data_IF_018264901225
#
_entry.id   IF_018264901225
#
_cell.length_a   1.000
_cell.length_b   1.000
_cell.length_c   1.000
_cell.angle_alpha   90.00
_cell.angle_beta   90.00
_cell.angle_gamma   90.00
#
_symmetry.space_group_name_H-M   'P 1'
#
loop_
_entity.id
_entity.type
_entity.pdbx_description
1 polymer ?
#
# COMPACT_ATOMS: atom_id res chain seq x y z
N UNK A 1 -89.06 40.72 -48.34
CA UNK A 1 -88.83 40.61 -47.22
C UNK A 1 -87.85 39.48 -46.42
N UNK A 2 -86.37 39.90 -46.48
CA UNK A 2 -85.68 38.44 -45.63
C UNK A 2 -85.17 39.53 -44.04
N UNK A 3 -85.05 38.99 -43.17
CA UNK A 3 -85.08 39.00 -41.77
C UNK A 3 -83.45 38.57 -41.67
N UNK A 4 -82.34 39.46 -41.77
CA UNK A 4 -80.91 39.12 -41.92
C UNK A 4 -81.15 38.40 -39.90
N UNK A 5 -80.31 37.52 -39.54
CA UNK A 5 -80.38 36.65 -38.43
C UNK A 5 -78.67 37.34 -38.14
N UNK A 6 -78.43 38.15 -36.61
CA UNK A 6 -77.46 38.63 -35.86
C UNK A 6 -76.60 37.63 -35.78
N UNK A 7 -75.45 36.52 -35.69
CA UNK A 7 -74.98 35.60 -35.13
C UNK A 7 -74.04 36.26 -34.25
N UNK A 8 -74.14 36.19 -32.73
CA UNK A 8 -73.47 37.24 -31.63
C UNK A 8 -72.52 36.23 -31.23
N UNK A 9 -70.85 36.05 -31.90
CA UNK A 9 -70.07 34.70 -31.25
C UNK A 9 -69.72 35.31 -30.07
N UNK A 10 -69.76 34.88 -29.15
CA UNK A 10 -68.66 35.67 -27.61
C UNK A 10 -67.83 35.15 -27.60
N UNK A 11 -67.00 35.68 -27.67
CA UNK A 11 -65.58 35.26 -27.71
C UNK A 11 -64.97 34.95 -26.53
N UNK A 12 -64.44 33.49 -26.23
CA UNK A 12 -64.32 33.25 -24.94
C UNK A 12 -62.97 34.05 -24.34
N UNK A 13 -62.62 34.13 -23.34
CA UNK A 13 -60.93 34.74 -22.95
C UNK A 13 -60.46 34.15 -22.37
N UNK A 14 -59.08 33.94 -23.41
CA UNK A 14 -58.31 32.82 -22.81
C UNK A 14 -57.27 32.95 -21.58
N UNK A 15 -57.98 32.29 -20.12
CA UNK A 15 -57.13 32.71 -18.98
C UNK A 15 -55.96 32.69 -19.65
N UNK A 16 -54.72 33.55 -19.06
CA UNK A 16 -54.03 33.46 -19.10
C UNK A 16 -53.09 32.34 -18.55
N UNK A 17 -51.98 31.77 -18.75
CA UNK A 17 -51.37 30.03 -17.80
C UNK A 17 -50.40 30.92 -17.07
N UNK A 18 -49.88 32.35 -16.97
CA UNK A 18 -48.94 32.99 -16.60
C UNK A 18 -48.38 32.67 -15.14
N UNK A 19 -49.53 32.75 -14.09
CA UNK A 19 -49.82 32.51 -12.97
C UNK A 19 -48.99 31.13 -12.33
N UNK A 20 -49.73 30.33 -13.40
CA UNK A 20 -49.43 29.15 -13.17
C UNK A 20 -48.06 28.32 -13.35
N UNK A 21 -47.08 28.68 -14.25
CA UNK A 21 -46.02 28.69 -15.03
C UNK A 21 -45.12 29.53 -13.68
N UNK A 22 -45.24 30.89 -12.99
CA UNK A 22 -44.49 31.45 -12.11
C UNK A 22 -44.21 30.74 -11.25
N UNK A 23 -45.71 29.74 -10.72
CA UNK A 23 -45.98 28.94 -9.45
C UNK A 23 -44.90 27.87 -9.36
N UNK A 24 -45.01 27.23 -10.64
CA UNK A 24 -44.10 26.24 -10.87
C UNK A 24 -42.06 26.55 -10.70
N UNK A 25 -42.16 27.35 -11.08
CA UNK A 25 -40.51 28.12 -11.26
C UNK A 25 -40.22 28.58 -10.26
N UNK A 26 -40.72 28.47 -9.44
CA UNK A 26 -40.74 29.16 -7.49
C UNK A 26 -40.63 28.34 -7.04
N UNK A 27 -41.55 26.78 -7.09
CA UNK A 27 -41.29 25.82 -6.62
C UNK A 27 -39.75 24.93 -7.38
N UNK A 28 -40.00 25.10 -8.72
CA UNK A 28 -38.49 24.35 -8.98
C UNK A 28 -36.82 25.14 -8.39
N UNK A 29 -36.94 26.15 -8.18
CA UNK A 29 -35.98 27.12 -7.41
C UNK A 29 -36.31 26.75 -6.18
N UNK A 30 -37.07 26.82 -5.55
CA UNK A 30 -37.43 26.25 -4.19
C UNK A 30 -36.44 24.93 -3.93
N UNK A 31 -36.62 23.96 -5.11
CA UNK A 31 -36.23 22.55 -4.17
C UNK A 31 -35.01 22.27 -5.57
N UNK A 32 -34.49 23.33 -6.09
CA UNK A 32 -32.72 23.28 -6.52
C UNK A 32 -32.27 24.07 -5.34
N UNK A 33 -32.92 24.80 -4.52
CA UNK A 33 -31.68 25.47 -3.32
C UNK A 33 -32.01 24.93 -1.96
N UNK A 34 -33.12 23.85 -2.24
CA UNK A 34 -33.50 22.92 -0.89
C UNK A 34 -32.04 21.57 -1.31
N UNK A 35 -31.68 21.15 -2.28
CA UNK A 35 -31.12 20.17 -2.78
C UNK A 35 -29.32 21.05 -2.81
N UNK A 36 -29.17 22.11 -3.51
CA UNK A 36 -27.57 22.59 -2.92
C UNK A 36 -27.45 22.69 -1.57
N UNK A 37 -28.62 23.16 -0.62
CA UNK A 37 -28.15 23.01 0.92
C UNK A 37 -27.92 21.77 1.43
N UNK A 38 -28.81 20.37 1.12
CA UNK A 38 -28.17 19.37 1.59
C UNK A 38 -27.11 19.00 1.13
N UNK A 39 -26.44 19.20 -0.43
CA UNK A 39 -25.17 18.86 -0.60
C UNK A 39 -24.30 19.84 -0.36
N UNK A 40 -24.61 20.63 0.48
CA UNK A 40 -23.22 21.88 1.02
C UNK A 40 -23.46 21.16 2.00
N UNK A 41 -24.50 20.71 3.22
CA UNK A 41 -24.12 19.82 4.54
C UNK A 41 -23.59 18.69 4.28
N UNK A 42 -23.92 18.16 3.18
CA UNK A 42 -22.57 16.60 3.30
C UNK A 42 -21.71 16.94 3.09
N UNK A 43 -21.02 17.75 2.08
CA UNK A 43 -19.71 18.15 1.72
C UNK A 43 -18.88 18.66 3.01
N UNK A 44 -19.77 19.41 4.14
CA UNK A 44 -19.33 19.79 5.15
C UNK A 44 -19.46 18.64 6.28
N UNK A 45 -19.97 17.75 6.21
CA UNK A 45 -19.63 16.76 7.14
C UNK A 45 -18.82 15.83 6.35
N UNK A 46 -18.67 15.74 5.02
CA UNK A 46 -17.45 14.74 4.81
C UNK A 46 -16.34 15.69 4.53
N UNK A 47 -15.60 16.68 5.14
CA UNK A 47 -14.64 17.76 4.88
C UNK A 47 -14.56 17.71 6.52
N UNK A 48 -15.89 18.47 7.22
CA UNK A 48 -15.48 18.40 8.71
C UNK A 48 -15.38 17.24 9.26
N UNK A 49 -15.48 16.02 9.02
CA UNK A 49 -14.96 15.18 10.30
C UNK A 49 -13.33 15.54 10.50
N UNK A 50 -13.40 16.08 11.36
CA UNK A 50 -12.15 16.07 11.76
C UNK A 50 -12.02 14.69 12.70
N UNK A 51 -11.05 14.31 12.02
CA UNK A 51 -10.36 12.74 12.17
C UNK A 51 -9.68 13.30 13.82
N UNK A 52 -10.20 12.64 14.61
CA UNK A 52 -9.76 13.11 15.83
C UNK A 52 -8.54 12.82 15.95
N UNK A 53 -7.79 14.16 16.38
CA UNK A 53 -6.02 14.28 16.57
C UNK A 53 -5.99 13.30 17.90
N UNK A 54 -5.23 12.06 17.48
CA UNK A 54 -5.17 11.50 18.66
C UNK A 54 -4.05 11.91 19.54
N UNK A 55 -3.95 12.60 20.04
CA UNK A 55 -2.78 13.08 20.96
C UNK A 55 -1.80 11.81 21.41
N UNK A 56 -0.64 11.97 20.71
CA UNK A 56 0.41 11.02 20.48
C UNK A 56 1.71 10.95 21.32
N UNK A 57 1.27 12.61 22.41
CA UNK A 57 2.37 12.94 23.45
C UNK A 57 1.81 11.86 24.75
N UNK A 58 1.04 11.22 25.16
CA UNK A 58 0.84 10.26 26.13
C UNK A 58 0.76 8.85 25.66
N UNK A 59 0.26 8.44 24.20
CA UNK A 59 -0.43 6.96 23.92
C UNK A 59 1.04 6.35 23.46
N UNK A 60 1.33 5.27 24.20
CA UNK A 60 2.01 3.94 23.73
C UNK A 60 1.45 3.19 22.32
N UNK A 61 2.40 3.33 21.44
CA UNK A 61 2.57 3.12 19.84
C UNK A 61 3.38 2.48 20.04
N UNK A 62 3.00 0.39 20.06
CA UNK A 62 4.01 -0.27 19.40
C UNK A 62 4.42 -0.41 18.42
N UNK A 63 5.21 -0.79 18.03
CA UNK A 63 5.75 -1.13 16.63
C UNK A 63 5.35 -2.81 16.08
N UNK A 64 4.76 -2.88 14.89
CA UNK A 64 4.52 -3.84 14.29
C UNK A 64 5.12 -4.60 13.25
N UNK A 65 5.15 -5.74 12.74
CA UNK A 65 5.53 -6.09 11.91
C UNK A 65 4.86 -7.01 10.79
N UNK A 66 4.63 -6.90 8.94
CA UNK A 66 3.66 -7.12 8.57
C UNK A 66 4.64 -7.53 7.49
N UNK A 67 4.35 -8.76 6.89
CA UNK A 67 4.36 -9.79 6.41
C UNK A 67 3.86 -10.16 5.04
N UNK A 68 4.39 -9.00 3.88
CA UNK A 68 3.80 -8.99 2.18
C UNK A 68 4.68 -9.84 1.30
N UNK A 69 3.32 -10.80 1.07
CA UNK A 69 3.93 -11.70 -0.08
C UNK A 69 3.91 -11.60 -1.15
N UNK A 70 4.74 -11.27 -2.60
CA UNK A 70 4.12 -11.17 -3.60
C UNK A 70 4.08 -12.59 -4.41
N UNK A 71 2.92 -12.06 -5.10
CA UNK A 71 2.31 -13.96 -6.05
C UNK A 71 1.93 -13.06 -7.28
N UNK A 72 2.34 -14.25 -8.31
CA UNK A 72 2.33 -14.27 -9.85
C UNK A 72 0.53 -14.66 -9.98
N UNK A 73 0.40 -14.38 -11.17
CA UNK A 73 -0.84 -14.79 -11.54
C UNK A 73 -1.68 -16.55 -11.47
N UNK A 74 -0.76 -16.72 -11.35
CA UNK A 74 -0.87 -18.24 -10.73
C UNK A 74 -1.20 -18.57 -9.60
N UNK A 75 -0.90 -17.65 -8.96
CA UNK A 75 -0.75 -18.21 -7.91
C UNK A 75 0.64 -18.58 -6.83
N UNK A 76 1.42 -18.22 -7.48
CA UNK A 76 2.90 -18.59 -7.10
C UNK A 76 3.63 -17.92 -6.43
N UNK A 77 4.09 -17.99 -5.06
CA UNK A 77 5.02 -17.18 -4.27
C UNK A 77 6.26 -16.49 -5.64
N UNK A 78 6.25 -15.71 -5.65
CA UNK A 78 7.80 -14.94 -6.48
C UNK A 78 8.80 -14.15 -5.42
N UNK A 79 8.29 -13.46 -4.43
CA UNK A 79 9.01 -13.01 -3.60
C UNK A 79 8.59 -12.73 -2.14
N UNK A 80 9.16 -12.57 -1.12
CA UNK A 80 8.26 -11.47 0.27
C UNK A 80 8.99 -10.63 0.84
N UNK A 81 8.50 -9.52 1.47
CA UNK A 81 9.41 -8.80 2.57
C UNK A 81 8.97 -8.86 3.42
N UNK A 82 9.53 -8.35 5.39
CA UNK A 82 8.69 -8.16 6.41
C UNK A 82 9.33 -6.86 6.76
N UNK A 83 7.89 -6.02 6.98
CA UNK A 83 8.17 -4.55 6.67
C UNK A 83 7.64 -4.53 8.38
N UNK A 84 9.29 -3.69 9.48
CA UNK A 84 8.32 -3.14 10.38
C UNK A 84 8.42 -2.07 10.93
N UNK A 85 7.28 -1.32 11.33
CA UNK A 85 6.67 0.09 11.40
C UNK A 85 6.65 0.51 13.07
N UNK A 86 7.69 2.04 13.06
CA UNK A 86 8.10 1.86 14.98
C UNK A 86 7.94 3.23 14.45
N UNK A 87 6.43 3.54 14.74
CA UNK A 87 5.98 5.45 14.89
C UNK A 87 6.73 5.83 15.99
N UNK A 88 7.04 5.65 16.91
CA UNK A 88 7.70 6.27 17.94
C UNK A 88 9.03 7.37 17.55
N UNK A 89 9.57 6.32 16.67
CA UNK A 89 11.26 6.29 16.57
C UNK A 89 11.29 6.99 14.75
N UNK A 90 9.80 6.68 14.59
CA UNK A 90 9.76 7.30 12.61
C UNK A 90 10.76 6.58 12.28
N UNK A 91 10.91 4.81 12.28
CA UNK A 91 11.69 4.14 11.53
C UNK A 91 10.63 3.71 10.87
N UNK A 92 11.22 2.33 9.41
CA UNK A 92 10.73 1.40 8.84
C UNK A 92 11.76 0.79 8.68
N UNK A 93 11.73 -0.29 9.38
CA UNK A 93 12.69 -1.34 8.48
C UNK A 93 12.03 -2.33 7.57
N UNK A 94 12.61 -2.82 6.62
CA UNK A 94 12.32 -3.55 5.11
C UNK A 94 13.64 -4.70 5.29
N UNK A 95 12.96 -5.88 5.16
CA UNK A 95 13.62 -7.12 5.34
C UNK A 95 13.44 -8.28 3.97
N UNK A 96 13.90 -7.42 2.66
CA UNK A 96 13.80 -8.30 2.08
C UNK A 96 13.61 -10.13 1.70
N UNK A 97 13.32 -11.10 1.63
CA UNK A 97 12.99 -12.45 1.84
C UNK A 97 12.93 -13.10 0.24
N UNK A 98 13.81 -13.60 0.07
CA UNK A 98 13.68 -14.45 -1.41
C UNK A 98 12.20 -15.83 -1.08
N UNK A 99 12.09 -15.70 -2.22
CA UNK A 99 10.91 -17.41 -2.11
C UNK A 99 11.51 -18.74 -2.04
N UNK A 100 12.90 -18.29 -2.27
CA UNK A 100 13.85 -19.80 -2.08
C UNK A 100 14.63 -19.97 -0.65
N UNK A 101 13.80 -18.74 0.13
CA UNK A 101 15.19 -19.42 1.34
C UNK A 101 14.13 -20.81 1.95
N UNK A 102 15.07 -21.40 2.66
CA UNK A 102 14.75 -22.84 3.62
C UNK A 102 13.79 -22.87 4.72
N UNK A 103 12.93 -22.71 4.80
CA UNK A 103 12.14 -22.91 5.91
C UNK A 103 12.92 -23.59 7.44
N UNK A 104 13.02 -23.30 8.22
CA UNK A 104 13.38 -23.94 9.99
C UNK A 104 11.81 -24.89 10.16
N UNK A 105 10.60 -24.87 9.66
CA UNK A 105 9.88 -25.97 10.53
C UNK A 105 10.55 -27.36 10.03
N UNK A 106 11.10 -27.26 8.69
CA UNK A 106 11.60 -29.14 8.53
C UNK A 106 12.75 -29.12 7.89
N UNK A 107 13.44 -27.89 7.50
CA UNK A 107 14.59 -27.67 7.25
C UNK A 107 15.10 -28.24 5.44
N UNK A 108 13.94 -28.07 4.85
CA UNK A 108 13.53 -28.55 3.51
C UNK A 108 13.39 -27.94 2.48
N UNK A 109 11.94 -27.90 2.64
CA UNK A 109 11.08 -27.12 1.70
C UNK A 109 11.49 -25.65 2.04
N UNK A 110 11.32 -24.88 0.80
CA UNK A 110 11.09 -22.96 0.81
C UNK A 110 9.98 -22.68 0.98
N UNK A 111 10.75 -20.89 1.10
CA UNK A 111 9.17 -20.98 1.49
C UNK A 111 8.14 -20.42 -0.02
N UNK A 112 8.55 -20.69 -1.01
CA UNK A 112 7.65 -20.95 -1.86
C UNK A 112 6.73 -22.34 -1.79
N UNK A 113 7.25 -23.48 -1.86
CA UNK A 113 6.82 -24.74 -1.55
C UNK A 113 5.56 -24.61 0.11
N UNK A 114 6.50 -24.26 0.68
CA UNK A 114 5.04 -23.60 2.19
C UNK A 114 4.21 -23.01 1.80
N UNK A 115 4.22 -22.09 0.96
CA UNK A 115 3.27 -21.03 0.47
C UNK A 115 2.22 -22.17 -0.76
N UNK A 116 2.61 -22.28 -1.07
CA UNK A 116 2.09 -23.48 -2.39
C UNK A 116 1.32 -24.99 -1.64
N UNK A 117 2.14 -25.12 -0.31
CA UNK A 117 1.32 -26.63 0.13
C UNK A 117 0.25 -25.76 1.21
N UNK A 118 0.45 -24.74 2.06
CA UNK A 118 -0.36 -24.59 3.22
C UNK A 118 -0.49 -22.84 3.07
N UNK A 119 -0.59 -21.88 1.38
CA UNK A 119 -0.76 -20.98 1.59
C UNK A 119 -0.29 -19.64 2.87
N UNK A 120 -0.32 -18.41 2.78
CA UNK A 120 -0.21 -17.27 3.74
C UNK A 120 -0.06 -17.63 5.21
N UNK A 121 -0.79 -18.00 5.75
CA UNK A 121 -0.91 -18.46 7.03
C UNK A 121 0.40 -19.52 7.44
N UNK A 122 0.01 -20.42 6.56
CA UNK A 122 1.61 -21.46 6.67
C UNK A 122 3.25 -20.76 6.58
N UNK A 123 2.69 -19.81 5.30
CA UNK A 123 4.33 -19.22 5.36
C UNK A 123 4.56 -18.31 6.42
N UNK A 124 3.72 -17.87 7.01
CA UNK A 124 4.09 -16.94 8.14
C UNK A 124 4.54 -17.49 9.34
N UNK A 125 3.85 -18.52 9.34
CA UNK A 125 4.06 -19.37 10.46
C UNK A 125 5.74 -20.16 10.53
N UNK A 126 6.34 -20.28 8.80
CA UNK A 126 7.16 -20.58 8.58
C UNK A 126 8.45 -19.42 8.88
N UNK A 127 8.17 -17.64 8.23
CA UNK A 127 8.89 -16.77 7.91
C UNK A 127 8.98 -16.45 9.14
N UNK A 128 8.23 -16.54 10.78
CA UNK A 128 8.54 -16.16 12.27
C UNK A 128 9.67 -17.45 12.48
N UNK A 129 9.26 -18.38 12.47
CA UNK A 129 10.39 -19.63 12.74
C UNK A 129 11.31 -19.15 12.42
N UNK A 130 11.95 -19.18 10.59
CA UNK A 130 13.05 -18.90 10.28
C UNK A 130 13.99 -18.14 10.58
N UNK A 131 13.12 -17.02 11.08
CA UNK A 131 13.63 -15.65 10.98
C UNK A 131 13.80 -15.17 12.46
N UNK A 132 13.14 -15.97 13.48
CA UNK A 132 12.98 -15.73 15.12
C UNK A 132 12.20 -14.03 15.23
N UNK A 133 11.01 -14.33 14.40
CA UNK A 133 10.71 -12.98 15.06
C UNK A 133 8.59 -13.31 14.69
N UNK A 134 8.28 -12.65 15.46
CA UNK A 134 7.13 -12.79 15.12
C UNK A 134 6.09 -11.62 14.53
N UNK A 135 5.02 -11.92 13.34
CA UNK A 135 4.83 -10.83 12.31
C UNK A 135 3.24 -10.92 12.94
N UNK A 136 2.64 -9.51 13.04
CA UNK A 136 1.44 -9.20 13.80
C UNK A 136 0.43 -9.41 12.12
N UNK A 137 0.42 -9.02 11.04
CA UNK A 137 0.26 -8.56 10.24
C UNK A 137 0.23 -9.74 8.70
N UNK A 138 -0.22 -10.04 7.96
CA UNK A 138 0.39 -10.63 6.71
C UNK A 138 -0.85 -9.99 5.15
N UNK A 139 -0.28 -9.99 4.42
CA UNK A 139 -0.93 -9.59 3.32
C UNK A 139 -0.09 -10.50 2.03
N UNK A 140 -0.98 -11.31 1.18
CA UNK A 140 -0.33 -11.39 -0.03
C UNK A 140 -0.87 -10.34 -1.18
N UNK A 141 0.02 -9.99 -1.88
CA UNK A 141 0.11 -9.16 -3.06
C UNK A 141 0.18 -9.43 -4.23
N UNK A 142 -0.84 -9.20 -5.22
CA UNK A 142 -0.25 -9.59 -7.07
C UNK A 142 0.25 -9.21 -7.48
N UNK A 143 0.96 -8.72 -8.77
CA UNK A 143 1.97 -8.40 -9.29
C UNK A 143 1.27 -6.78 -9.75
N UNK A 144 -0.32 -7.19 -10.19
CA UNK A 144 -0.95 -5.77 -11.11
C UNK A 144 -1.07 -5.08 -9.47
N UNK A 145 -1.59 -5.40 -8.16
CA UNK A 145 -1.19 -4.67 -7.07
C UNK A 145 -0.11 -3.61 -6.69
N UNK A 146 0.66 -4.98 -6.67
CA UNK A 146 2.11 -4.27 -6.76
C UNK A 146 2.66 -2.90 -7.09
N UNK A 147 2.69 -3.26 -8.84
CA UNK A 147 2.68 -1.81 -9.94
C UNK A 147 2.24 -0.71 -9.77
N UNK A 148 0.85 -1.32 -9.36
CA UNK A 148 -0.36 0.30 -9.22
C UNK A 148 0.19 1.07 -7.97
N UNK A 149 0.59 0.34 -6.83
CA UNK A 149 1.15 0.57 -5.69
C UNK A 149 2.34 1.50 -6.29
N UNK A 150 3.26 0.73 -6.68
CA UNK A 150 4.60 1.79 -7.05
C UNK A 150 4.36 3.13 -8.00
N UNK A 151 3.37 3.24 -8.73
CA UNK A 151 3.42 4.48 -9.91
C UNK A 151 1.88 4.87 -9.36
N UNK A 152 1.40 5.15 -8.31
CA UNK A 152 0.91 6.17 -7.42
C UNK A 152 1.72 6.32 -6.97
N UNK A 153 2.76 6.08 -6.30
CA UNK A 153 3.80 6.85 -5.30
C UNK A 153 4.87 7.48 -6.78
N UNK A 154 4.51 7.32 -8.37
CA UNK A 154 5.51 7.89 -8.85
C UNK A 154 6.99 6.93 -9.04
N UNK A 155 7.25 5.74 -8.89
CA UNK A 155 8.18 5.19 -8.85
C UNK A 155 9.44 5.32 -7.88
N UNK A 156 10.97 5.16 -8.59
CA UNK A 156 11.85 6.29 -7.91
C UNK A 156 13.03 6.00 -8.90
N UNK A 157 14.22 6.90 -8.70
CA UNK A 157 15.04 6.87 -9.31
C UNK A 157 16.30 5.66 -9.07
N UNK A 158 16.32 4.99 -10.33
CA UNK A 158 17.42 4.02 -9.83
C UNK A 158 18.93 3.93 -10.98
N UNK A 159 19.87 3.82 -10.79
CA UNK A 159 20.75 3.76 -11.52
C UNK A 159 21.87 2.38 -11.21
N UNK A 160 21.65 1.32 -11.90
CA UNK A 160 22.11 0.27 -11.68
C UNK A 160 23.75 -0.13 -11.79
N UNK A 161 24.28 -0.92 -11.07
CA UNK A 161 25.47 -1.13 -10.85
C UNK A 161 26.24 -2.28 -11.91
N UNK A 162 25.58 -2.66 -12.42
CA UNK A 162 25.55 -3.95 -14.29
C UNK A 162 24.52 -3.40 -14.80
N UNK A 163 24.96 -3.58 -15.99
CA UNK A 163 24.49 -3.40 -17.43
C UNK A 163 22.67 -4.72 -17.07
N UNK A 164 21.90 -4.24 -17.28
CA UNK A 164 20.53 -5.12 -16.79
C UNK A 164 19.86 -5.19 -18.78
N UNK A 165 20.10 -6.26 -18.86
CA UNK A 165 19.56 -6.41 -20.45
C UNK A 165 19.39 -8.00 -20.04
N UNK A 166 17.76 -8.42 -20.56
CA UNK A 166 17.40 -9.34 -20.95
C UNK A 166 15.77 -9.18 -22.12
N UNK A 167 16.26 -9.99 -22.78
CA UNK A 167 14.93 -9.96 -23.55
C UNK A 167 14.22 -11.28 -23.65
N UNK A 168 12.88 -11.01 -23.27
CA UNK A 168 12.28 -12.75 -22.89
C UNK A 168 11.38 -13.11 -24.44
N UNK A 169 11.38 -14.77 -24.56
CA UNK A 169 11.04 -14.56 -25.52
C UNK A 169 9.16 -14.61 -26.15
N UNK A 170 8.52 -14.05 -25.02
CA UNK A 170 7.41 -13.41 -25.44
C UNK A 170 7.37 -11.46 -25.51
N UNK A 171 8.37 -11.29 -25.33
CA UNK A 171 8.82 -9.14 -25.42
C UNK A 171 7.49 -8.99 -23.94
N UNK A 172 6.94 -9.69 -23.14
CA UNK A 172 6.50 -8.95 -22.39
C UNK A 172 6.82 -8.88 -20.94
N UNK A 173 8.64 -9.13 -20.34
CA UNK A 173 9.13 -9.28 -19.63
C UNK A 173 10.70 -8.59 -20.09
N UNK A 174 10.55 -7.84 -20.93
CA UNK A 174 12.37 -7.72 -21.33
C UNK A 174 12.43 -6.05 -20.25
N UNK A 175 13.26 -6.37 -20.02
CA UNK A 175 14.65 -5.22 -19.07
C UNK A 175 15.65 -5.33 -20.10
N UNK A 176 16.15 -3.55 -20.14
CA UNK A 176 16.99 -2.58 -20.95
C UNK A 176 17.63 -1.51 -20.41
N UNK A 177 18.51 -1.40 -19.44
CA UNK A 177 18.96 -0.09 -18.28
C UNK A 177 20.62 -0.30 -18.61
N UNK A 178 20.92 0.10 -19.01
CA UNK A 178 22.35 0.20 -18.92
C UNK A 178 23.74 1.02 -17.58
N UNK A 179 24.23 0.14 -17.72
CA UNK A 179 25.14 0.24 -16.12
C UNK A 179 25.48 1.69 -15.76
N UNK A 180 24.91 2.01 -14.49
CA UNK A 180 24.94 3.54 -14.54
C UNK A 180 24.31 5.02 -14.75
N UNK A 181 23.09 4.01 -15.83
CA UNK A 181 22.45 4.73 -16.35
C UNK A 181 21.16 5.07 -15.23
N UNK A 182 20.87 6.68 -15.02
CA UNK A 182 20.23 6.78 -13.96
C UNK A 182 18.43 6.88 -14.72
N UNK A 183 17.79 6.33 -14.69
CA UNK A 183 16.29 6.15 -14.84
C UNK A 183 14.84 5.97 -13.88
N UNK A 184 14.02 6.80 -13.74
CA UNK A 184 12.86 6.36 -12.80
C UNK A 184 11.75 5.23 -13.31
N UNK A 185 12.03 4.41 -12.63
CA UNK A 185 11.10 2.89 -12.85
C UNK A 185 9.93 3.10 -12.72
N UNK A 186 9.05 2.40 -13.26
CA UNK A 186 7.78 2.43 -12.81
C UNK A 186 7.39 0.79 -12.25
N UNK A 187 6.27 1.11 -11.77
CA UNK A 187 5.72 -0.75 -11.17
C UNK A 187 5.90 -1.49 -11.65
N UNK A 188 5.81 -2.02 -13.15
CA UNK A 188 6.19 -3.24 -14.03
C UNK A 188 7.46 -3.07 -14.12
N UNK A 189 8.61 -1.92 -14.45
CA UNK A 189 10.03 -2.55 -14.38
C UNK A 189 10.31 -2.73 -12.90
N UNK A 190 10.12 -2.43 -12.19
CA UNK A 190 10.55 -2.99 -10.55
C UNK A 190 10.38 -4.42 -10.26
N UNK A 191 9.47 -4.44 -10.71
CA UNK A 191 8.88 -5.97 -10.87
C UNK A 191 9.23 -6.64 -11.81
N UNK A 192 9.84 -6.55 -12.88
CA UNK A 192 10.81 -7.36 -13.81
C UNK A 192 12.19 -7.66 -13.13
N UNK A 193 12.36 -6.22 -12.68
CA UNK A 193 13.90 -6.52 -12.11
C UNK A 193 13.81 -7.15 -10.92
N UNK A 194 12.81 -7.01 -9.79
CA UNK A 194 12.66 -7.90 -8.67
C UNK A 194 12.67 -9.95 -9.36
N UNK A 195 12.76 -9.84 -10.46
CA UNK A 195 12.66 -11.34 -10.86
C UNK A 195 13.13 -11.31 -12.12
N UNK A 196 14.50 -10.01 -12.05
CA UNK A 196 15.71 -10.76 -13.30
C UNK A 196 16.57 -11.53 -13.27
N UNK A 197 16.82 -12.74 -14.28
CA UNK A 197 16.92 -14.04 -14.26
C UNK A 197 18.67 -13.83 -14.10
N UNK A 198 19.29 -12.86 -14.46
CA UNK A 198 21.10 -12.79 -14.79
C UNK A 198 21.78 -11.71 -13.75
N UNK A 199 21.48 -11.31 -12.58
CA UNK A 199 22.45 -10.37 -12.30
C UNK A 199 23.84 -11.39 -11.49
N UNK A 200 24.55 -10.68 -12.10
CA UNK A 200 26.00 -11.32 -11.57
C UNK A 200 25.78 -11.72 -10.35
N UNK A 201 25.36 -11.21 -9.33
CA UNK A 201 25.03 -11.81 -7.90
C UNK A 201 24.21 -12.82 -7.79
N UNK A 202 23.40 -13.63 -9.13
CA UNK A 202 22.64 -14.51 -8.84
C UNK A 202 21.10 -13.93 -8.31
N UNK A 203 20.80 -15.36 -7.56
CA UNK A 203 19.56 -15.04 -7.27
C UNK A 203 19.39 -13.69 -5.62
N UNK A 204 20.55 -13.82 -5.09
CA UNK A 204 20.89 -12.70 -4.41
C UNK A 204 20.95 -11.74 -4.40
N UNK A 205 20.90 -11.12 -5.62
CA UNK A 205 20.76 -9.87 -6.36
C UNK A 205 19.23 -9.28 -6.55
N UNK A 206 17.90 -9.66 -6.96
CA UNK A 206 17.01 -10.21 -6.76
C UNK A 206 16.42 -9.63 -5.46
N UNK A 207 17.06 -10.31 -4.42
CA UNK A 207 16.90 -9.99 -2.74
C UNK A 207 17.09 -8.82 -2.60
N UNK A 208 18.40 -8.57 -3.46
CA UNK A 208 19.18 -6.94 -2.43
C UNK A 208 18.65 -6.10 -3.38
N UNK A 209 17.48 -6.64 -5.14
CA UNK A 209 17.14 -5.11 -5.48
C UNK A 209 15.87 -4.93 -4.87
N UNK A 210 14.99 -5.95 -4.20
CA UNK A 210 14.14 -5.80 -3.77
C UNK A 210 14.02 -5.02 -2.59
N UNK A 211 14.76 -5.39 -1.68
CA UNK A 211 14.99 -3.97 -0.39
C UNK A 211 15.19 -2.77 -1.03
N UNK A 212 16.30 -2.29 -2.18
CA UNK A 212 16.70 -1.45 -2.95
C UNK A 212 15.36 -0.33 -3.19
N UNK A 213 14.01 -1.54 -3.79
CA UNK A 213 13.22 -1.19 -4.26
C UNK A 213 12.30 -0.42 -3.50
N UNK A 214 12.14 -1.63 -2.49
CA UNK A 214 10.81 -1.34 -1.11
C UNK A 214 11.43 0.36 -0.60
N UNK A 215 12.29 -0.13 0.10
CA UNK A 215 13.03 1.05 0.81
C UNK A 215 12.73 2.58 -0.22
N UNK A 216 13.11 2.56 -1.40
CA UNK A 216 13.42 3.51 -2.28
C UNK A 216 11.65 4.03 -2.50
N UNK A 217 10.98 3.24 -2.59
CA UNK A 217 9.60 3.41 -2.75
C UNK A 217 8.76 4.07 -1.29
N UNK A 218 9.10 3.66 -0.48
CA UNK A 218 8.80 4.15 1.08
C UNK A 218 8.82 5.82 1.25
N UNK A 219 10.65 5.74 0.95
CA UNK A 219 11.40 6.94 0.95
C UNK A 219 10.94 8.04 0.48
N UNK A 220 10.55 8.23 -1.23
CA UNK A 220 10.05 8.85 -1.87
C UNK A 220 8.28 8.87 -1.67
N UNK A 221 7.17 7.85 -0.99
CA UNK A 221 6.27 7.93 -0.32
C UNK A 221 6.20 9.16 0.69
N UNK A 222 7.41 9.23 1.36
CA UNK A 222 7.46 9.82 2.29
C UNK A 222 7.84 11.77 2.20
N UNK A 223 8.85 11.39 0.94
CA UNK A 223 9.06 12.90 0.44
C UNK A 223 7.69 13.74 0.05
N UNK A 224 6.87 12.74 -0.58
CA UNK A 224 5.60 13.42 -1.36
C UNK A 224 4.16 13.45 -0.28
N UNK A 225 4.45 13.87 1.00
CA UNK A 225 3.36 13.40 1.97
C UNK A 225 2.02 13.63 1.50
N UNK A 226 1.77 14.58 0.45
CA UNK A 226 0.38 15.18 -0.08
C UNK A 226 -0.35 14.19 -0.69
N UNK A 227 0.57 13.43 -1.57
CA UNK A 227 -0.22 12.31 -2.59
C UNK A 227 -0.12 11.42 -1.66
N UNK A 228 1.03 10.97 -1.07
CA UNK A 228 1.09 9.76 -0.11
C UNK A 228 -0.05 9.98 1.02
N UNK A 229 -0.76 10.54 1.69
CA UNK A 229 -1.68 11.03 2.73
C UNK A 229 -3.20 10.64 2.02
N UNK A 230 -3.29 11.26 0.23
CA UNK A 230 -4.33 11.23 -0.15
C UNK A 230 -4.26 9.54 -0.94
N UNK A 231 -3.53 8.93 -0.92
CA UNK A 231 -3.40 7.64 -1.52
C UNK A 231 -3.35 6.27 -0.98
N UNK A 232 -3.23 6.40 0.44
CA UNK A 232 -3.51 5.51 1.38
C UNK A 232 -4.49 4.34 1.18
N UNK A 233 -5.87 5.06 1.20
CA UNK A 233 -7.41 3.77 1.30
C UNK A 233 -7.26 3.19 -0.39
N UNK A 234 -6.15 4.14 -1.92
CA UNK A 234 -6.64 3.42 -2.38
C UNK A 234 -5.47 2.34 -2.55
N UNK A 235 -4.39 2.56 -1.89
CA UNK A 235 -3.36 1.27 -2.04
C UNK A 235 -3.94 0.34 -1.23
N UNK A 236 -4.14 0.58 0.04
CA UNK A 236 -5.01 -0.38 0.99
C UNK A 236 -6.15 -1.19 -0.16
N UNK A 237 -6.77 -0.59 -0.86
CA UNK A 237 -8.34 -1.52 -1.32
C UNK A 237 -7.09 -2.56 -2.42
N UNK A 238 -5.92 -1.99 -3.77
CA UNK A 238 -5.66 -2.78 -4.32
C UNK A 238 -4.78 -3.78 -3.87
N UNK A 239 -4.38 -3.96 -2.57
CA UNK A 239 -3.95 -5.11 -1.70
C UNK A 239 -5.02 -5.98 -1.30
N UNK A 240 -5.71 -5.03 -0.50
CA UNK A 240 -7.30 -6.10 0.62
C UNK A 240 -8.11 -6.26 -0.48
N UNK A 241 -8.61 -6.08 -2.02
CA UNK A 241 -9.82 -6.54 -2.77
C UNK A 241 -9.25 -7.90 -3.37
N UNK A 242 -8.05 -8.01 -3.41
CA UNK A 242 -7.28 -9.27 -4.76
C UNK A 242 -6.28 -10.18 -3.65
N UNK A 243 -6.38 -9.82 -2.29
CA UNK A 243 -4.91 -10.50 -1.75
C UNK A 243 -5.95 -11.07 -0.35
N UNK A 244 -4.94 -12.10 -0.11
CA UNK A 244 -5.35 -12.78 1.49
C UNK A 244 -4.49 -11.84 2.55
N UNK A 245 -5.11 -11.06 3.63
CA UNK A 245 -5.08 -10.28 4.50
C UNK A 245 -5.54 -11.08 5.96
N UNK A 246 -4.71 -10.67 7.06
CA UNK A 246 -5.52 -10.87 8.78
C UNK A 246 -5.82 -9.52 9.09
N UNK A 247 -4.78 -8.26 8.48
CA UNK A 247 -5.38 -6.50 8.90
C UNK A 247 -6.99 -6.22 8.28
N UNK A 248 -7.35 -6.17 9.74
CA UNK A 248 -8.89 -5.65 9.29
C UNK A 248 -8.75 -4.24 9.10
N UNK A 249 -9.75 -4.01 8.61
CA UNK A 249 -10.40 -2.38 8.37
C UNK A 249 -9.59 -1.68 9.65
N UNK A 250 -10.35 -1.76 10.36
CA UNK A 250 -9.85 -1.18 12.05
C UNK A 250 -8.24 -0.96 11.85
N UNK A 251 -8.11 -2.35 12.39
CA UNK A 251 -6.63 -1.86 12.33
C UNK A 251 -5.85 -1.19 11.60
N UNK A 252 -6.03 -1.19 9.94
CA UNK A 252 -5.96 -0.51 9.06
C UNK A 252 -6.18 1.21 9.36
N UNK A 253 -7.23 1.77 9.57
CA UNK A 253 -8.03 2.68 10.73
C UNK A 253 -6.54 3.14 11.37
N UNK A 254 -6.45 2.29 11.77
CA UNK A 254 -5.42 2.30 13.96
C UNK A 254 -3.88 2.82 12.58
N UNK A 255 -3.45 2.04 11.78
CA UNK A 255 -2.04 2.12 11.41
C UNK A 255 -2.20 3.47 10.32
N UNK A 256 -3.25 3.74 9.70
CA UNK A 256 -3.44 5.01 8.50
C UNK A 256 -2.71 5.98 10.09
N UNK A 257 -3.21 6.56 11.02
CA UNK A 257 -3.35 7.22 11.77
C UNK A 257 -1.96 7.43 12.35
N UNK A 258 -0.71 6.59 12.36
CA UNK A 258 0.21 6.28 12.62
C UNK A 258 1.37 6.65 11.97
N UNK A 259 0.87 6.36 10.31
CA UNK A 259 1.74 6.43 9.38
C UNK A 259 1.73 7.96 8.66
N UNK A 260 0.23 8.76 8.95
CA UNK A 260 0.23 10.26 8.65
C UNK A 260 0.82 11.11 9.75
N UNK A 261 1.11 10.65 10.91
CA UNK A 261 1.95 11.02 11.56
C UNK A 261 3.59 11.25 11.71
N UNK A 262 3.97 10.05 10.94
CA UNK A 262 5.20 9.60 10.63
C UNK A 262 5.60 10.50 9.29
N UNK A 263 4.75 10.89 8.34
CA UNK A 263 4.95 11.63 7.35
C UNK A 263 5.04 13.08 7.86
N UNK A 264 4.29 13.78 8.81
CA UNK A 264 4.32 14.61 8.83
C UNK A 264 5.76 15.20 9.92
N UNK A 265 6.54 14.24 9.86
CA UNK A 265 8.59 14.42 10.50
C UNK A 265 8.75 14.54 9.42
N UNK A 266 8.24 14.84 8.53
CA UNK A 266 9.06 15.15 7.17
C UNK A 266 10.82 14.23 7.33
N UNK A 267 10.73 13.13 7.73
CA UNK A 267 12.18 12.30 7.87
C UNK A 267 11.74 11.43 6.58
N UNK A 268 12.84 10.60 6.10
CA UNK A 268 12.93 9.07 5.30
C UNK A 268 13.39 8.15 6.26
N UNK A 269 12.08 7.89 6.68
CA UNK A 269 11.98 6.28 7.71
C UNK A 269 12.93 5.29 7.24
N UNK A 270 13.33 4.94 6.11
CA UNK A 270 13.02 3.70 5.71
C UNK A 270 14.49 3.19 5.70
N UNK A 271 15.14 1.87 6.04
CA UNK A 271 16.17 1.48 5.78
C UNK A 271 15.97 -0.04 5.37
N UNK A 272 16.75 -0.67 4.78
CA UNK A 272 16.78 -2.34 4.65
C UNK A 272 17.77 -3.08 5.57
N UNK A 273 17.29 -4.47 5.47
CA UNK A 273 19.02 -5.62 6.40
C UNK A 273 18.54 -6.22 5.23
N UNK A 274 19.13 -6.74 4.29
CA UNK A 274 19.26 -7.66 3.16
C UNK A 274 20.19 -8.94 4.09
N UNK A 275 19.10 -10.38 3.79
CA UNK A 275 19.19 -11.53 4.56
C UNK A 275 20.62 -12.29 3.95
N UNK A 276 21.95 -12.34 5.09
CA UNK A 276 22.79 -12.76 4.72
C UNK A 276 22.65 -14.63 5.32
N UNK A 277 23.40 -15.37 4.18
CA UNK A 277 23.14 -16.35 4.20
C UNK A 277 24.47 -17.08 3.51
N UNK A 278 23.90 -18.63 3.08
CA UNK A 278 24.33 -19.51 1.78
C UNK A 278 23.57 -20.04 0.72
N UNK A 279 23.60 -19.91 -0.23
CA UNK A 279 22.97 -20.14 -1.45
C UNK A 279 23.75 -21.72 -1.50
N UNK A 280 22.93 -22.65 -1.47
CA UNK A 280 23.42 -24.14 -1.94
C UNK A 280 23.07 -24.73 -3.51
N UNK A 281 22.50 -24.02 -3.60
CA UNK A 281 22.35 -23.90 -5.66
C UNK A 281 21.30 -22.83 -5.77
N UNK A 282 20.78 -22.31 -7.04
CA UNK A 282 19.38 -21.36 -7.47
C UNK A 282 18.68 -21.44 -7.19
N UNK A 283 18.42 -22.34 -5.58
CA UNK A 283 17.16 -22.75 -5.55
C UNK A 283 16.90 -22.54 -3.76
N UNK A 284 17.88 -23.09 -3.01
CA UNK A 284 17.88 -23.17 -1.85
C UNK A 284 18.58 -22.00 -1.12
N UNK A 285 18.27 -21.43 -0.56
CA UNK A 285 19.02 -19.82 0.75
C UNK A 285 18.62 -20.47 1.84
N UNK A 286 19.68 -20.53 2.73
CA UNK A 286 19.78 -20.80 4.10
C UNK A 286 20.19 -19.32 4.98
N UNK A 287 19.36 -18.92 5.71
CA UNK A 287 19.78 -17.55 6.01
C UNK A 287 20.58 -18.32 7.27
N UNK A 288 21.49 -17.19 7.65
CA UNK A 288 22.82 -17.17 8.66
C UNK A 288 22.19 -16.73 10.11
N UNK A 289 22.71 -17.90 11.18
CA UNK A 289 22.65 -17.84 12.33
C UNK A 289 23.10 -16.43 12.64
N UNK A 290 24.18 -15.38 12.65
CA UNK A 290 24.63 -14.07 12.79
C UNK A 290 23.71 -12.86 11.75
N UNK A 291 22.90 -13.16 10.93
CA UNK A 291 21.88 -12.39 10.22
C UNK A 291 20.79 -12.21 11.55
N UNK A 292 20.17 -13.44 11.93
CA UNK A 292 19.39 -13.88 12.61
C UNK A 292 19.57 -13.18 13.71
N UNK A 293 20.62 -13.25 14.47
CA UNK A 293 20.81 -12.45 15.60
C UNK A 293 21.07 -10.81 15.51
N UNK A 294 21.67 -10.36 14.39
CA UNK A 294 21.41 -9.12 14.00
C UNK A 294 19.94 -8.46 13.43
N UNK A 295 19.06 -8.95 13.19
CA UNK A 295 17.43 -9.32 13.28
C UNK A 295 16.97 -8.91 14.46
N UNK A 296 17.81 -9.64 15.29
CA UNK A 296 16.69 -9.41 16.59
C UNK A 296 16.89 -9.04 17.43
N UNK A 297 18.64 -8.35 17.53
CA UNK A 297 19.13 -7.11 18.17
C UNK A 297 18.52 -6.03 17.61
N UNK A 298 18.18 -6.06 16.05
CA UNK A 298 17.60 -4.45 15.71
C UNK A 298 15.64 -4.59 15.87
N UNK A 299 15.29 -5.62 16.49
CA UNK A 299 13.85 -5.83 16.60
C UNK A 299 14.19 -5.31 17.78
N UNK A 300 14.87 -5.68 18.73
CA UNK A 300 14.88 -5.51 20.49
C UNK A 300 15.29 -3.82 20.55
N UNK A 301 16.04 -3.59 19.55
CA UNK A 301 16.58 -1.31 19.44
C UNK A 301 15.43 -0.97 19.09
N UNK A 302 14.33 -1.19 18.38
CA UNK A 302 12.95 -0.96 17.52
C UNK A 302 11.88 -0.70 18.37
N UNK A 303 11.93 -1.80 19.84
CA UNK A 303 10.44 -1.87 20.71
C UNK A 303 10.40 -0.62 21.05
N UNK A 304 8.77 -0.47 21.29
CA UNK A 304 8.87 1.17 21.86
C UNK A 304 8.98 0.80 23.31
N UNK A 305 9.70 1.70 23.73
CA UNK A 305 9.77 1.51 25.25
C UNK A 305 8.30 2.28 25.98
N UNK A 306 8.01 1.47 27.42
CA UNK A 306 6.98 1.68 28.23
C UNK A 306 7.37 3.05 28.45
N UNK A 307 6.79 4.03 28.79
CA UNK A 307 6.72 5.29 29.47
C UNK A 307 6.60 4.88 30.68
N UNK A 308 7.20 4.52 31.61
CA UNK A 308 7.32 4.52 33.11
C UNK A 308 6.38 5.73 33.38
N UNK A 309 5.65 5.48 33.80
CA UNK A 309 4.32 6.76 34.70
C UNK A 309 4.96 6.33 35.53
N UNK A 310 5.21 8.05 36.31
CA UNK A 310 6.23 7.92 36.98
C UNK A 310 4.81 8.90 38.24
N UNK A 311 4.70 7.42 38.87
CA UNK A 311 3.54 7.73 40.15
C UNK A 311 4.18 8.43 41.39
N UNK A 312 4.49 9.59 40.89
CA UNK A 312 4.58 10.36 42.16
C UNK A 312 3.38 10.08 43.16
N UNK A 313 3.92 9.11 43.94
CA UNK A 313 2.61 9.27 45.34
C UNK A 313 3.25 10.73 45.80
N UNK A 314 2.28 11.57 45.99
CA UNK A 314 2.11 12.79 46.88
C UNK A 314 0.90 12.54 47.90
#
# INVERSE_FOLDING_TARGET
MAQAVRNNKKKRKKRSQAPVALVYFITLLAFLGLIGLLALMIVDRLTNKEEAKVDFSNTYIDSFNTMYARVNDQNVLSDLCIVRICPEQAKILVVPVSAFTVSDTDGVSTFREVYESGGIRQLQTAVDKTFGIATDYYATVSNQAFEDCADIIGGFLYAPSEELYYISQTNDNDVSIRENEAVVLTGRQIRLICQYPVFSAGRQGNTEFLGTAITSLLNNAFDQVDLTTNSLDIMYKKVADKGATNLSENDYKEQKVYIKEMLNKKVQPTYSMIPEGQWTDDKHFTVSPEFKQKLYDEMEATKSQEKSGDVSEE
#
